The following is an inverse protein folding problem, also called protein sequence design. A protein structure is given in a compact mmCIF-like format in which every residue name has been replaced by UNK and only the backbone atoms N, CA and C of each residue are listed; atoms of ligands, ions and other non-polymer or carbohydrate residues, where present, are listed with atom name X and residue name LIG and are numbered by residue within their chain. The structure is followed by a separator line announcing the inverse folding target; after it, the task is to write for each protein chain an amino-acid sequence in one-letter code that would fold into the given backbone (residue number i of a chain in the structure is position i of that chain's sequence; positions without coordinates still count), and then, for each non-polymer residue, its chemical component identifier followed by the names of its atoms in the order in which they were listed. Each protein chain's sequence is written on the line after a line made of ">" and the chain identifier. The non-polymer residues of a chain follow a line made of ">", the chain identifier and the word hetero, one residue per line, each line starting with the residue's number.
data_IF_608742594277
#
_entry.id   IF_608742594277
#
_cell.length_a   1.000
_cell.length_b   1.000
_cell.length_c   1.000
_cell.angle_alpha   90.00
_cell.angle_beta   90.00
_cell.angle_gamma   90.00
#
_symmetry.space_group_name_H-M   'P 1'
#
loop_
_entity.id
_entity.type
_entity.pdbx_description
1 polymer ?
#
# COMPACT_ATOMS: atom_id res chain seq x y z
N UNK A 1 -30.50 11.32 -15.37
CA UNK A 1 -29.08 10.87 -15.60
C UNK A 1 -28.88 10.64 -14.02
N UNK A 2 -28.53 9.51 -13.53
CA UNK A 2 -28.36 9.58 -11.82
C UNK A 2 -26.28 9.72 -12.18
N UNK A 3 -25.99 10.62 -11.69
CA UNK A 3 -24.42 10.48 -11.13
C UNK A 3 -23.95 9.17 -10.38
N UNK A 4 -23.77 8.20 -11.34
CA UNK A 4 -22.64 7.41 -10.45
C UNK A 4 -21.32 7.40 -10.58
N UNK A 5 -20.85 8.20 -9.37
CA UNK A 5 -19.36 8.05 -9.38
C UNK A 5 -19.07 8.63 -7.71
N UNK A 6 -19.69 8.91 -6.87
CA UNK A 6 -19.20 9.44 -5.51
C UNK A 6 -19.33 8.29 -4.68
N UNK A 7 -19.68 7.16 -4.87
CA UNK A 7 -19.50 6.28 -3.52
C UNK A 7 -17.91 6.28 -3.11
N UNK A 8 -17.17 6.28 -3.76
CA UNK A 8 -15.94 5.90 -3.47
C UNK A 8 -15.10 6.62 -2.41
N UNK A 9 -15.71 8.15 -2.21
CA UNK A 9 -14.55 8.99 -1.60
C UNK A 9 -15.01 9.47 0.06
N UNK A 10 -16.48 9.26 0.46
CA UNK A 10 -17.12 10.22 1.55
C UNK A 10 -16.43 10.09 2.76
N UNK A 11 -15.42 9.39 2.78
CA UNK A 11 -14.40 9.02 4.07
C UNK A 11 -12.83 9.62 3.83
N UNK A 12 -12.33 9.78 2.75
CA UNK A 12 -11.08 10.46 3.18
C UNK A 12 -11.06 12.08 3.37
N UNK A 13 -9.73 12.13 4.11
CA UNK A 13 -9.58 13.37 4.38
C UNK A 13 -9.32 14.59 3.32
N UNK A 14 -9.71 15.41 3.04
CA UNK A 14 -9.68 16.22 1.89
C UNK A 14 -8.68 17.08 2.56
N UNK A 15 -7.24 16.38 1.78
CA UNK A 15 -5.80 17.71 1.96
C UNK A 15 -6.52 19.20 1.43
N UNK A 16 -6.07 20.18 2.51
CA UNK A 16 -6.71 21.47 2.60
C UNK A 16 -5.64 22.24 1.30
N UNK A 17 -5.78 22.67 0.58
CA UNK A 17 -4.55 24.13 -0.19
C UNK A 17 -3.70 24.26 0.97
N UNK A 18 -4.14 25.24 2.31
CA UNK A 18 -3.27 25.85 3.24
C UNK A 18 -2.60 24.58 3.89
N UNK A 19 -2.89 23.16 3.79
CA UNK A 19 -1.91 21.97 4.12
C UNK A 19 -0.95 22.33 3.31
N UNK A 20 -1.58 22.20 1.80
CA UNK A 20 0.07 21.83 0.89
C UNK A 20 1.02 23.32 1.53
N UNK A 21 1.14 24.21 1.09
CA UNK A 21 1.29 25.70 1.30
C UNK A 21 2.58 25.69 2.53
N UNK A 22 1.89 24.97 3.90
CA UNK A 22 2.47 24.62 4.99
C UNK A 22 3.46 23.45 4.79
N UNK A 23 3.45 22.55 4.02
CA UNK A 23 4.19 21.49 3.99
C UNK A 23 5.47 22.23 2.85
N UNK A 24 5.21 22.45 2.11
CA UNK A 24 6.10 23.28 0.76
C UNK A 24 7.28 24.38 1.78
N UNK A 25 6.41 25.06 2.13
CA UNK A 25 7.15 26.47 2.93
C UNK A 25 8.04 26.07 4.50
N UNK A 26 7.30 24.74 4.99
CA UNK A 26 7.80 24.29 6.00
C UNK A 26 8.89 23.46 5.69
N UNK A 27 9.54 22.34 5.07
CA UNK A 27 10.20 21.53 4.06
C UNK A 27 11.51 22.25 3.52
N UNK A 28 11.24 23.72 2.56
CA UNK A 28 12.25 24.85 2.07
C UNK A 28 12.83 25.18 3.34
N UNK A 29 12.08 25.53 4.39
CA UNK A 29 12.94 26.60 5.18
C UNK A 29 13.56 25.39 6.49
N UNK A 30 13.03 23.88 6.71
CA UNK A 30 13.90 22.87 6.97
C UNK A 30 15.25 22.74 6.43
N UNK A 31 15.41 22.54 5.11
CA UNK A 31 16.38 22.26 4.18
C UNK A 31 17.46 23.18 4.21
N UNK A 32 16.71 24.73 4.49
CA UNK A 32 17.69 25.68 4.37
C UNK A 32 18.51 26.04 5.58
N UNK A 33 17.84 25.34 6.97
CA UNK A 33 18.55 24.93 8.19
C UNK A 33 19.31 24.15 8.43
N UNK A 34 19.27 23.09 7.81
CA UNK A 34 20.30 21.92 8.22
C UNK A 34 20.88 22.41 6.65
N UNK A 35 21.02 23.22 6.05
CA UNK A 35 22.63 23.46 5.16
C UNK A 35 23.06 24.31 5.46
N UNK A 36 22.59 25.18 6.55
CA UNK A 36 23.28 25.91 7.25
C UNK A 36 23.97 25.39 8.64
N UNK A 37 23.50 24.24 9.14
CA UNK A 37 23.71 23.60 10.34
C UNK A 37 25.05 22.28 9.75
N UNK A 38 24.75 21.90 8.41
CA UNK A 38 26.39 21.25 8.19
C UNK A 38 27.38 21.95 8.01
N UNK A 39 27.49 23.52 6.98
CA UNK A 39 27.98 24.34 6.91
C UNK A 39 28.90 24.94 8.15
N UNK A 40 28.07 25.07 9.38
CA UNK A 40 28.77 25.38 10.86
C UNK A 40 29.32 24.37 11.28
N UNK A 41 28.80 23.06 11.32
CA UNK A 41 30.07 22.08 11.91
C UNK A 41 31.09 21.99 10.59
N UNK A 42 31.04 22.06 9.52
CA UNK A 42 32.44 22.14 9.01
C UNK A 42 32.93 22.91 9.48
N UNK A 43 32.67 24.16 9.94
CA UNK A 43 33.54 25.71 10.51
C UNK A 43 34.02 25.20 11.60
N UNK A 44 33.28 24.93 12.46
CA UNK A 44 33.64 24.57 13.83
C UNK A 44 34.42 22.96 13.83
N UNK A 45 34.57 22.14 13.08
CA UNK A 45 35.70 21.26 12.61
C UNK A 45 36.53 21.85 11.91
N UNK A 46 36.67 22.93 11.53
CA UNK A 46 37.93 23.37 10.92
C UNK A 46 38.58 24.01 12.14
N UNK A 47 37.96 24.70 12.67
CA UNK A 47 38.45 25.81 13.91
C UNK A 47 39.05 24.46 14.93
N UNK A 48 38.03 23.56 15.09
CA UNK A 48 38.87 22.09 16.62
C UNK A 48 40.02 21.66 15.67
N UNK A 49 39.84 21.36 14.69
CA UNK A 49 41.35 20.62 14.00
C UNK A 49 42.54 21.70 13.84
N UNK A 50 42.26 23.00 13.60
CA UNK A 50 43.51 24.12 13.76
C UNK A 50 44.25 23.94 15.26
N UNK A 51 43.22 23.70 16.57
CA UNK A 51 44.12 23.57 17.69
C UNK A 51 43.77 22.30 18.02
N UNK A 52 44.12 21.40 16.93
CA UNK A 52 44.51 19.65 17.58
C UNK A 52 43.65 19.31 17.97
N UNK A 53 42.22 19.46 18.36
CA UNK A 53 40.96 19.10 19.04
C UNK A 53 40.23 18.28 17.80
N UNK A 54 40.91 17.84 16.30
CA UNK A 54 39.95 16.84 15.46
C UNK A 54 38.74 17.41 14.74
N UNK A 55 37.89 16.31 14.12
CA UNK A 55 36.23 17.43 13.60
C UNK A 55 35.33 16.48 14.13
N UNK A 56 34.27 16.90 13.84
CA UNK A 56 32.57 16.49 14.18
C UNK A 56 32.81 15.13 14.03
N UNK A 57 33.15 14.53 13.04
CA UNK A 57 33.06 13.13 13.18
C UNK A 57 33.76 12.13 13.87
N UNK A 58 34.60 12.81 14.77
CA UNK A 58 35.47 11.99 15.48
C UNK A 58 34.77 11.96 17.08
N UNK A 59 34.77 13.68 17.63
CA UNK A 59 34.16 14.17 18.94
C UNK A 59 32.92 14.15 18.98
N UNK A 60 32.06 14.12 17.56
CA UNK A 60 30.78 14.01 17.95
C UNK A 60 30.03 12.93 18.23
N UNK A 61 30.56 11.66 17.60
CA UNK A 61 30.19 10.13 17.39
C UNK A 61 31.04 9.44 18.39
N UNK A 62 29.87 8.72 19.28
CA UNK A 62 30.18 7.80 20.28
C UNK A 62 31.14 6.77 19.77
N UNK A 63 32.46 6.30 20.36
CA UNK A 63 33.28 5.48 20.11
C UNK A 63 32.71 4.41 19.54
N UNK A 64 32.92 3.59 18.39
CA UNK A 64 32.59 2.78 17.78
C UNK A 64 31.04 2.53 17.19
N UNK A 65 30.70 3.35 17.11
CA UNK A 65 29.75 3.96 16.34
C UNK A 65 29.77 5.04 15.36
N UNK A 66 30.55 5.26 14.71
CA UNK A 66 30.66 5.91 13.24
C UNK A 66 29.66 5.47 12.22
N UNK A 67 28.67 5.44 12.66
CA UNK A 67 27.65 5.69 11.27
C UNK A 67 27.51 6.54 10.17
N UNK A 68 27.78 6.27 9.18
CA UNK A 68 27.44 7.54 7.85
C UNK A 68 26.64 8.42 8.10
N UNK A 69 26.78 9.26 8.72
CA UNK A 69 25.83 10.89 9.18
C UNK A 69 26.26 12.09 7.74
N UNK A 70 25.19 11.89 6.95
CA UNK A 70 25.05 12.86 6.34
C UNK A 70 25.23 14.24 7.08
N UNK A 71 25.07 14.47 7.93
CA UNK A 71 25.40 15.38 8.73
C UNK A 71 27.10 15.72 8.59
N UNK A 72 27.69 15.03 8.41
CA UNK A 72 29.33 14.95 8.57
C UNK A 72 29.93 15.51 7.12
N UNK A 73 28.78 15.13 6.24
CA UNK A 73 29.40 14.89 5.11
C UNK A 73 29.43 16.73 4.67
N UNK A 74 30.16 17.07 3.29
CA UNK A 74 30.06 18.00 2.76
C UNK A 74 28.31 18.10 2.37
N UNK A 75 28.32 19.61 2.19
CA UNK A 75 26.87 20.08 2.06
C UNK A 75 26.70 19.79 0.60
N UNK A 76 27.17 19.81 -0.55
CA UNK A 76 26.82 19.65 -1.68
C UNK A 76 26.92 17.94 -2.09
N UNK A 77 27.29 17.23 -1.09
CA UNK A 77 26.78 15.78 -0.64
C UNK A 77 25.70 15.32 -0.20
N UNK A 78 26.01 15.73 1.26
CA UNK A 78 24.71 15.99 1.90
C UNK A 78 23.19 16.16 1.45
N UNK A 79 22.85 17.53 0.91
CA UNK A 79 21.72 18.00 0.74
C UNK A 79 20.98 17.59 -0.73
N UNK A 80 21.71 16.82 -1.24
CA UNK A 80 20.47 16.09 -2.01
C UNK A 80 20.00 14.88 -1.84
N UNK A 81 20.66 13.98 -1.03
CA UNK A 81 20.57 12.93 -0.35
C UNK A 81 19.49 13.22 0.62
N UNK A 82 19.43 13.95 1.86
CA UNK A 82 18.75 14.46 2.64
C UNK A 82 17.25 14.96 2.34
N UNK A 83 17.62 15.77 1.15
CA UNK A 83 16.23 16.56 0.38
C UNK A 83 15.58 15.31 -0.37
N UNK A 84 16.07 14.01 -0.71
CA UNK A 84 15.17 13.05 -1.61
C UNK A 84 14.92 12.58 0.07
N UNK A 85 15.09 12.23 1.13
CA UNK A 85 14.59 11.31 2.26
C UNK A 85 13.65 12.52 2.89
N UNK A 86 13.50 13.55 2.95
CA UNK A 86 12.44 14.29 2.95
C UNK A 86 11.28 14.35 2.72
N UNK A 87 11.42 14.47 1.14
CA UNK A 87 10.71 14.43 -0.05
C UNK A 87 9.96 13.23 0.07
N UNK A 88 10.19 12.01 0.12
CA UNK A 88 9.99 10.53 0.06
C UNK A 88 8.88 10.49 1.21
N UNK A 89 9.44 11.62 2.52
CA UNK A 89 8.58 10.52 3.87
C UNK A 89 7.64 11.31 3.35
N UNK A 90 7.54 12.91 2.61
CA UNK A 90 6.04 13.78 2.78
C UNK A 90 5.02 13.33 1.47
N UNK A 91 5.77 12.64 0.58
CA UNK A 91 4.82 11.95 -0.08
C UNK A 91 4.56 10.56 0.16
N UNK A 92 5.33 10.15 1.06
CA UNK A 92 4.17 8.65 1.81
C UNK A 92 3.04 9.37 2.84
N UNK A 93 3.52 10.56 3.44
CA UNK A 93 2.51 10.89 4.15
C UNK A 93 1.33 11.61 3.54
N UNK A 94 1.71 12.10 2.20
CA UNK A 94 0.65 12.90 1.47
C UNK A 94 -0.29 11.29 1.32
N UNK A 95 0.14 10.34 0.19
CA UNK A 95 -0.40 9.26 -0.04
C UNK A 95 -1.39 8.73 1.41
N UNK A 96 -0.74 8.72 2.11
CA UNK A 96 -1.58 8.02 3.21
C UNK A 96 -3.30 8.65 3.85
N UNK A 97 -2.76 10.09 4.01
CA UNK A 97 -3.91 11.11 4.10
C UNK A 97 -4.87 11.14 2.99
N UNK A 98 -4.56 11.25 1.79
CA UNK A 98 -5.39 11.20 0.36
C UNK A 98 -6.18 9.85 1.11
N UNK A 99 -5.92 8.76 1.56
CA UNK A 99 -7.14 7.38 1.26
C UNK A 99 -6.33 6.90 -0.05
N UNK A 100 -5.74 7.43 -1.02
CA UNK A 100 -4.93 6.42 -2.32
C UNK A 100 -4.89 5.62 -1.97
N UNK A 101 -3.95 5.30 -1.20
CA UNK A 101 -3.30 3.81 -0.44
C UNK A 101 -4.40 2.83 -0.12
N UNK A 102 -5.25 2.88 0.00
CA UNK A 102 -6.65 2.26 0.31
C UNK A 102 -7.34 1.81 -0.86
N UNK A 103 -7.15 2.19 -2.37
CA UNK A 103 -7.83 2.22 -3.66
C UNK A 103 -7.16 1.20 -4.53
N UNK A 104 -5.70 1.60 -4.33
CA UNK A 104 -4.60 0.58 -4.47
C UNK A 104 -4.67 -0.98 -4.19
N UNK A 105 -4.60 -1.88 -4.91
CA UNK A 105 -3.96 -3.20 -4.98
C UNK A 105 -2.90 -3.49 -4.39
N UNK A 106 -2.70 -4.88 -3.91
CA UNK A 106 -0.76 -5.20 -3.44
C UNK A 106 0.26 -4.88 -4.49
N UNK A 107 -0.43 -4.81 -5.88
CA UNK A 107 0.79 -4.77 -6.92
C UNK A 107 1.24 -3.46 -7.16
N UNK A 108 -0.23 -2.54 -7.10
CA UNK A 108 -0.13 -1.05 -7.61
C UNK A 108 0.43 -0.13 -6.12
N UNK A 109 0.37 -0.40 -4.86
CA UNK A 109 1.14 -0.11 -4.07
C UNK A 109 2.47 -0.97 -3.63
N UNK A 110 2.93 -1.88 -3.90
CA UNK A 110 4.38 -2.20 -4.34
C UNK A 110 4.97 -1.76 -5.42
N UNK A 111 4.39 -1.59 -6.35
CA UNK A 111 5.14 0.05 -7.31
C UNK A 111 5.27 0.98 -6.90
N UNK A 112 4.35 1.33 -6.09
CA UNK A 112 4.52 2.67 -5.66
C UNK A 112 5.37 2.98 -4.30
N UNK A 113 5.76 2.33 -3.71
CA UNK A 113 6.96 1.57 -2.98
C UNK A 113 8.25 2.01 -3.51
N UNK A 114 8.25 1.20 -4.54
CA UNK A 114 9.50 1.18 -5.22
C UNK A 114 10.08 2.43 -6.16
N UNK A 115 8.83 3.26 -6.40
CA UNK A 115 8.90 4.62 -7.17
C UNK A 115 9.11 5.30 -6.06
N UNK A 116 8.90 5.40 -4.95
CA UNK A 116 9.40 6.26 -3.53
C UNK A 116 10.92 5.74 -2.97
N UNK A 117 10.92 4.64 -3.07
CA UNK A 117 12.87 3.91 -2.82
C UNK A 117 13.39 4.44 -4.28
N UNK A 118 13.80 3.59 -5.70
CA UNK A 118 14.41 4.04 -6.59
C UNK A 118 13.81 4.80 -7.14
N UNK A 119 12.69 5.65 -7.79
CA UNK A 119 12.55 6.23 -8.78
C UNK A 119 12.73 7.67 -8.79
N UNK A 120 12.24 9.09 -9.73
CA UNK A 120 12.14 10.06 -9.33
C UNK A 120 11.10 10.59 -9.06
N UNK A 121 10.97 11.03 -8.07
CA UNK A 121 9.87 11.57 -7.29
C UNK A 121 9.58 13.01 -7.53
N UNK A 122 8.29 13.75 -8.45
CA UNK A 122 8.18 14.85 -8.42
C UNK A 122 8.85 15.55 -7.19
N UNK A 123 9.33 16.79 -7.86
CA UNK A 123 9.60 17.95 -6.67
C UNK A 123 8.49 18.71 -5.65
N UNK A 124 8.85 18.18 -4.50
CA UNK A 124 7.76 18.94 -3.55
C UNK A 124 7.12 20.36 -3.88
N UNK A 125 6.66 20.47 -4.49
CA UNK A 125 6.04 22.15 -4.66
C UNK A 125 4.53 21.75 -4.90
N UNK A 126 3.30 22.97 -4.52
CA UNK A 126 2.51 23.23 -4.70
C UNK A 126 1.88 22.60 -6.23
N UNK A 127 2.32 22.79 -7.28
CA UNK A 127 1.85 22.44 -7.93
C UNK A 127 1.92 21.33 -9.00
N UNK A 128 2.85 20.71 -8.16
CA UNK A 128 3.52 19.05 -8.85
C UNK A 128 2.37 17.87 -7.61
N UNK A 129 2.08 18.42 -6.31
CA UNK A 129 1.45 18.20 -5.53
C UNK A 129 0.01 17.96 -6.02
N UNK A 130 -0.45 19.18 -6.41
CA UNK A 130 -2.46 19.54 -6.96
C UNK A 130 -1.77 17.96 -8.18
N UNK A 131 -1.19 18.56 -8.94
CA UNK A 131 -1.17 17.62 -10.29
C UNK A 131 -1.00 15.84 -10.26
N UNK A 132 -0.22 16.06 -9.06
CA UNK A 132 -0.01 14.37 -8.90
C UNK A 132 -1.27 13.70 -8.32
N UNK A 133 -2.25 14.38 -7.42
CA UNK A 133 -3.35 13.95 -6.90
C UNK A 133 -4.49 14.17 -7.62
N UNK A 134 -4.75 15.15 -8.59
CA UNK A 134 -5.48 15.21 -9.26
C UNK A 134 -5.55 14.23 -10.34
N UNK A 135 -3.95 13.49 -11.18
CA UNK A 135 -4.08 12.21 -12.03
C UNK A 135 -4.28 11.17 -10.90
N UNK A 136 -3.95 11.08 -9.84
CA UNK A 136 -4.18 10.10 -8.93
C UNK A 136 -5.71 10.08 -8.80
N UNK A 137 -6.42 11.13 -8.47
CA UNK A 137 -8.15 11.19 -8.98
C UNK A 137 -8.87 10.79 -9.80
N UNK A 138 -7.95 10.83 -10.69
CA UNK A 138 -8.35 10.88 -12.39
C UNK A 138 -8.25 9.35 -12.35
N UNK A 139 -7.22 8.50 -11.99
CA UNK A 139 -7.44 7.42 -12.41
C UNK A 139 -8.03 6.32 -11.38
N UNK A 140 -8.19 6.83 -10.34
CA UNK A 140 -8.78 6.07 -8.87
C UNK A 140 -9.76 5.18 -9.36
N UNK A 141 -10.19 5.15 -10.67
CA UNK A 141 -11.38 4.33 -10.69
C UNK A 141 -11.01 3.17 -11.81
N UNK A 142 -9.80 3.44 -12.63
CA UNK A 142 -9.13 2.34 -12.85
C UNK A 142 -8.33 1.48 -12.25
N UNK A 143 -7.41 2.39 -11.01
CA UNK A 143 -6.86 2.04 -9.66
C UNK A 143 -7.40 0.44 -9.12
N UNK A 144 -8.66 1.08 -9.08
CA UNK A 144 -9.74 0.14 -7.96
C UNK A 144 -10.39 -1.15 -8.92
N UNK A 145 -10.42 -0.93 -10.36
CA UNK A 145 -11.26 -1.72 -11.25
C UNK A 145 -9.97 -2.58 -11.67
N UNK A 146 -9.00 -2.12 -11.88
CA UNK A 146 -7.58 -3.08 -12.05
C UNK A 146 -7.68 -3.90 -11.08
N UNK A 147 -7.26 -3.44 -9.65
CA UNK A 147 -7.38 -4.67 -8.49
C UNK A 147 -8.31 -5.82 -8.46
N UNK A 148 -9.57 -5.73 -9.09
CA UNK A 148 -10.49 -6.56 -9.17
C UNK A 148 -10.69 -7.77 -10.05
N UNK A 149 -9.69 -7.37 -11.08
CA UNK A 149 -9.34 -7.61 -12.11
C UNK A 149 -7.60 -8.71 -12.26
N UNK A 150 -6.82 -8.01 -10.97
CA UNK A 150 -5.86 -8.73 -10.78
C UNK A 150 -6.03 -10.15 -10.02
N UNK A 151 -7.22 -10.20 -8.80
CA UNK A 151 -8.12 -10.70 -8.08
C UNK A 151 -8.54 -12.23 -8.98
N UNK A 152 -9.38 -11.54 -10.13
CA UNK A 152 -9.92 -12.29 -11.06
C UNK A 152 -8.63 -13.21 -11.71
N UNK A 153 -7.79 -12.76 -12.19
CA UNK A 153 -6.58 -13.52 -13.43
C UNK A 153 -5.64 -14.21 -12.31
N UNK A 154 -5.52 -13.68 -10.60
CA UNK A 154 -5.06 -14.78 -9.67
C UNK A 154 -6.26 -15.94 -8.98
N UNK A 155 -6.76 -16.45 -9.75
CA UNK A 155 -7.94 -17.70 -9.55
C UNK A 155 -6.92 -18.54 -10.12
N UNK A 156 -7.43 -20.00 -9.40
CA UNK A 156 -6.93 -21.50 -9.27
C UNK A 156 -7.65 -21.94 -10.86
N UNK A 157 -7.65 -21.75 -12.15
CA UNK A 157 -8.12 -22.04 -13.30
C UNK A 157 -8.25 -23.87 -13.36
N UNK A 158 -7.62 -24.56 -12.79
CA UNK A 158 -7.88 -25.84 -12.57
C UNK A 158 -9.39 -26.51 -12.68
N UNK A 159 -10.05 -25.32 -11.32
CA UNK A 159 -11.07 -25.97 -10.68
C UNK A 159 -12.58 -25.83 -12.13
N UNK A 160 -13.14 -26.61 -12.14
CA UNK A 160 -14.66 -26.34 -12.65
C UNK A 160 -15.51 -25.22 -12.16
N UNK A 161 -15.45 -24.83 -10.58
CA UNK A 161 -16.18 -23.62 -10.08
C UNK A 161 -15.81 -22.91 -10.55
N UNK A 162 -14.07 -22.64 -11.01
CA UNK A 162 -13.83 -20.93 -11.11
C UNK A 162 -14.05 -21.11 -12.81
N UNK A 163 -14.82 -20.09 -13.10
CA UNK A 163 -15.24 -19.74 -14.75
C UNK A 163 -13.98 -18.36 -15.27
N UNK A 164 -13.32 -18.80 -16.07
CA UNK A 164 -12.54 -17.79 -17.17
C UNK A 164 -13.10 -15.94 -17.20
N UNK A 165 -14.49 -16.30 -17.24
CA UNK A 165 -15.36 -15.12 -17.49
C UNK A 165 -15.81 -14.48 -16.36
N UNK A 166 -16.68 -15.02 -15.40
CA UNK A 166 -16.83 -14.21 -14.10
C UNK A 166 -16.38 -14.49 -12.78
N UNK A 167 -16.47 -13.61 -11.63
CA UNK A 167 -16.98 -14.78 -10.56
C UNK A 167 -17.63 -15.51 -10.02
N UNK A 168 -18.18 -16.87 -9.62
CA UNK A 168 -19.71 -17.28 -9.24
C UNK A 168 -19.21 -17.05 -7.78
N UNK A 169 -20.49 -18.33 -6.97
CA UNK A 169 -20.90 -17.85 -5.37
C UNK A 169 -19.57 -18.06 -4.61
N UNK A 170 -18.70 -19.04 -5.50
CA UNK A 170 -17.40 -19.58 -4.90
C UNK A 170 -16.65 -19.42 -5.75
N UNK A 171 -15.01 -19.13 -5.29
CA UNK A 171 -14.16 -19.28 -5.94
C UNK A 171 -13.03 -19.98 -4.79
N UNK A 172 -12.11 -20.74 -5.88
CA UNK A 172 -10.76 -21.83 -5.19
C UNK A 172 -9.95 -21.29 -5.64
N UNK A 173 -8.76 -20.89 -4.46
CA UNK A 173 -7.10 -20.46 -4.31
C UNK A 173 -6.53 -21.66 -4.40
N UNK A 174 -5.36 -21.91 -4.84
CA UNK A 174 -4.41 -22.77 -4.41
C UNK A 174 -3.17 -21.96 -3.96
N UNK A 175 -2.70 -23.09 -2.79
CA UNK A 175 -1.94 -22.66 -2.14
C UNK A 175 -1.81 -21.29 -0.72
N UNK A 176 -3.47 -20.82 -0.45
CA UNK A 176 -3.74 -20.33 0.31
C UNK A 176 -3.29 -20.72 2.03
N UNK A 177 -3.33 -21.93 2.12
CA UNK A 177 -2.91 -22.63 3.57
C UNK A 177 -1.39 -23.29 3.17
N UNK A 178 -0.73 -23.47 4.07
CA UNK A 178 -0.33 -24.09 4.25
C UNK A 178 -0.77 -25.36 4.73
N UNK A 179 0.39 -27.04 5.01
CA UNK A 179 -0.13 -27.72 6.37
C UNK A 179 1.05 -28.60 6.23
N UNK A 180 1.88 -28.64 7.48
CA UNK A 180 2.70 -29.68 8.26
C UNK A 180 2.18 -30.00 9.37
N UNK A 181 3.97 -30.59 10.38
CA UNK A 181 3.59 -31.26 11.25
C UNK A 181 3.18 -29.99 12.62
N UNK A 182 3.09 -28.93 12.08
CA UNK A 182 2.17 -27.81 12.98
C UNK A 182 1.20 -27.58 13.00
N UNK A 183 0.28 -28.21 12.17
CA UNK A 183 -0.97 -28.45 11.23
C UNK A 183 -1.22 -26.94 10.33
N UNK A 184 -2.16 -26.52 10.30
CA UNK A 184 -2.60 -25.70 9.19
C UNK A 184 -1.93 -23.63 9.24
N UNK A 185 -1.31 -23.05 8.21
CA UNK A 185 -1.23 -22.31 8.56
C UNK A 185 -1.57 -21.32 7.34
N UNK A 186 -1.83 -20.07 7.08
CA UNK A 186 -1.84 -19.03 5.89
C UNK A 186 -0.41 -19.11 5.31
N UNK A 187 -0.45 -19.04 4.30
CA UNK A 187 0.54 -18.99 3.11
C UNK A 187 1.18 -16.84 3.21
N UNK A 188 1.49 -17.08 3.61
CA UNK A 188 2.56 -15.67 3.37
C UNK A 188 2.76 -14.67 2.31
N UNK A 189 2.80 -13.82 1.76
CA UNK A 189 2.77 -12.99 1.12
C UNK A 189 1.66 -12.95 0.01
N UNK A 190 1.70 -13.18 -1.67
CA UNK A 190 1.16 -12.89 -2.08
C UNK A 190 -0.63 -13.27 -2.07
N UNK A 191 -0.47 -14.23 -1.43
CA UNK A 191 -1.93 -15.07 -1.18
C UNK A 191 -2.48 -14.58 -0.05
N UNK A 192 -2.41 -13.65 0.72
CA UNK A 192 -2.80 -13.00 2.48
C UNK A 192 -2.97 -11.53 1.42
N UNK A 193 -2.00 -11.08 0.91
CA UNK A 193 -2.57 -9.65 0.44
C UNK A 193 -3.67 -10.28 -0.83
N UNK A 194 -3.98 -11.17 -1.54
CA UNK A 194 -4.84 -11.31 -2.48
C UNK A 194 -6.44 -11.18 -1.97
N UNK A 195 -5.95 -12.28 -0.51
CA UNK A 195 -7.83 -12.26 0.29
C UNK A 195 -7.81 -10.87 1.31
N UNK A 196 -6.99 -9.97 1.77
CA UNK A 196 -7.13 -8.84 2.26
C UNK A 196 -7.67 -7.65 0.81
N UNK A 197 -7.25 -7.79 -0.09
CA UNK A 197 -7.19 -7.00 -1.64
C UNK A 197 -8.72 -7.37 -1.72
N UNK A 198 -8.93 -8.51 -1.48
CA UNK A 198 -10.53 -8.99 -2.31
C UNK A 198 -12.03 -8.36 -1.39
N UNK A 199 -11.29 -8.62 0.08
CA UNK A 199 -12.11 -7.73 1.27
C UNK A 199 -12.16 -6.37 1.15
N UNK A 200 -11.12 -5.51 0.78
CA UNK A 200 -10.79 -4.37 0.97
C UNK A 200 -12.14 -4.26 -0.83
N UNK A 201 -12.27 -4.55 -1.85
CA UNK A 201 -12.52 -4.27 -2.77
C UNK A 201 -14.52 -4.82 -2.33
N UNK A 202 -14.58 -5.45 -1.61
CA UNK A 202 -15.92 -6.03 -1.48
C UNK A 202 -16.61 -5.04 -0.74
N UNK A 203 -16.00 -4.11 0.24
CA UNK A 203 -16.05 -2.43 1.16
C UNK A 203 -16.32 -1.66 0.65
N UNK A 204 -15.04 -1.59 -0.83
CA UNK A 204 -15.19 -0.22 -1.53
C UNK A 204 -16.98 -0.28 -2.33
N UNK A 205 -17.41 -1.35 -2.87
CA UNK A 205 -18.35 -1.82 -4.10
C UNK A 205 -19.74 -1.66 -2.70
N UNK A 206 -20.04 -1.91 -1.35
CA UNK A 206 -20.46 -1.70 -0.21
C UNK A 206 -20.65 -0.38 -0.02
N UNK A 207 -19.66 0.79 -0.33
CA UNK A 207 -20.32 2.07 -0.19
C UNK A 207 -19.49 2.12 1.63
N UNK A 208 -18.66 1.35 2.35
CA UNK A 208 -17.99 0.85 3.33
C UNK A 208 -16.77 1.39 3.60
N UNK A 209 -16.24 2.13 4.58
CA UNK A 209 -15.14 2.13 5.27
C UNK A 209 -14.22 0.97 4.68
N UNK A 210 -12.79 0.81 4.65
CA UNK A 210 -12.76 -0.14 4.12
C UNK A 210 -11.94 -0.42 5.70
N UNK A 211 -11.20 -1.51 6.33
CA UNK A 211 -11.08 -1.99 7.20
C UNK A 211 -9.85 -2.02 7.69
N UNK A 212 -9.36 -1.19 8.69
CA UNK A 212 -8.20 -0.96 9.56
C UNK A 212 -7.44 -2.35 9.39
N UNK A 213 -6.58 -2.56 8.55
CA UNK A 213 -5.07 -3.35 8.13
C UNK A 213 -4.65 -4.23 8.69
N UNK A 214 -5.06 -3.93 9.94
CA UNK A 214 -4.33 -5.03 11.79
C UNK A 214 -5.19 -5.91 11.70
N UNK A 215 -6.88 -5.85 11.02
CA UNK A 215 -7.95 -6.66 11.54
C UNK A 215 -8.17 -7.11 10.31
N UNK A 216 -7.77 -7.02 9.07
CA UNK A 216 -8.47 -7.55 8.02
C UNK A 216 -8.86 -9.26 7.78
N UNK A 217 -9.61 -9.52 7.22
CA UNK A 217 -9.57 -10.91 6.98
C UNK A 217 -8.60 -12.05 6.73
N UNK A 218 -7.26 -11.55 6.34
CA UNK A 218 -6.61 -12.50 6.50
C UNK A 218 -5.91 -12.41 7.68
N UNK A 219 -5.50 -11.55 8.77
CA UNK A 219 -5.08 -11.73 9.85
C UNK A 219 -6.27 -12.63 10.43
N UNK A 220 -8.06 -11.83 10.67
CA UNK A 220 -8.86 -13.04 11.17
C UNK A 220 -8.88 -14.37 10.88
N UNK A 221 -8.52 -14.66 9.53
CA UNK A 221 -8.21 -16.09 8.96
C UNK A 221 -7.27 -16.68 9.80
N UNK A 222 -6.02 -16.07 9.82
CA UNK A 222 -4.80 -16.56 10.38
C UNK A 222 -4.87 -16.65 11.67
N UNK A 223 -5.65 -15.56 12.86
CA UNK A 223 -5.44 -15.97 14.15
C UNK A 223 -6.88 -17.61 14.48
N UNK A 224 -7.95 -17.42 13.89
CA UNK A 224 -8.91 -18.37 13.80
C UNK A 224 -7.84 -19.61 13.26
N UNK A 225 -7.28 -19.96 12.31
CA UNK A 225 -6.31 -21.35 12.21
C UNK A 225 -5.57 -21.37 12.81
N UNK A 226 -4.99 -20.71 14.01
CA UNK A 226 -4.00 -20.43 15.06
C UNK A 226 -5.08 -21.53 16.08
N UNK A 227 -5.78 -20.42 16.30
CA UNK A 227 -7.16 -20.93 17.38
C UNK A 227 -7.52 -22.08 17.28
N UNK A 228 -7.90 -22.49 16.50
CA UNK A 228 -9.21 -23.68 16.16
C UNK A 228 -8.35 -25.42 14.88
N UNK A 229 -7.29 -25.83 15.54
CA UNK A 229 -6.49 -26.39 14.51
C UNK A 229 -7.31 -27.43 14.11
N UNK A 230 -8.49 -28.07 14.83
CA UNK A 230 -9.17 -29.61 13.97
C UNK A 230 -10.27 -28.91 13.31
N UNK A 231 -10.36 -27.34 13.38
CA UNK A 231 -11.42 -26.78 12.50
C UNK A 231 -10.86 -26.43 11.10
N UNK A 232 -11.69 -26.64 10.06
CA UNK A 232 -11.38 -26.08 8.81
C UNK A 232 -12.17 -24.97 7.65
N UNK A 233 -13.07 -24.92 8.81
CA UNK A 233 -14.15 -23.41 7.86
C UNK A 233 -14.26 -22.27 8.59
N UNK A 234 -13.49 -21.32 8.28
CA UNK A 234 -13.44 -20.18 8.76
C UNK A 234 -14.84 -18.83 8.20
N UNK A 235 -15.68 -18.52 8.73
CA UNK A 235 -16.97 -18.32 8.60
C UNK A 235 -16.69 -16.51 9.06
N UNK A 236 -16.99 -15.56 8.34
CA UNK A 236 -16.72 -14.21 8.65
C UNK A 236 -18.06 -13.37 8.30
N UNK A 237 -18.20 -11.79 7.87
CA UNK A 237 -19.36 -11.10 7.43
C UNK A 237 -19.41 -11.28 5.75
N UNK A 238 -18.13 -11.80 5.30
CA UNK A 238 -18.46 -11.64 3.82
C UNK A 238 -18.29 -12.94 2.83
N UNK A 239 -17.41 -14.27 3.88
CA UNK A 239 -16.62 -15.09 3.48
C UNK A 239 -16.84 -16.38 4.34
N UNK A 240 -17.52 -17.71 3.51
CA UNK A 240 -17.01 -18.72 4.46
C UNK A 240 -16.01 -19.36 3.36
N UNK A 241 -14.71 -19.49 4.09
CA UNK A 241 -13.38 -20.18 3.75
C UNK A 241 -13.34 -22.07 4.30
N UNK A 242 -13.43 -22.48 3.50
CA UNK A 242 -13.50 -24.14 4.13
C UNK A 242 -12.26 -24.31 3.35
N UNK A 243 -10.73 -24.84 3.91
CA UNK A 243 -9.22 -25.21 3.64
C UNK A 243 -9.12 -26.66 3.86
N UNK A 244 -8.37 -26.88 2.88
CA UNK A 244 -7.93 -28.71 3.19
C UNK A 244 -6.36 -29.01 2.62
N UNK A 245 -5.55 -29.81 3.46
CA UNK A 245 -4.63 -30.17 3.44
C UNK A 245 -3.51 -29.80 2.12
N UNK A 246 -4.19 -30.06 1.29
CA UNK A 246 -3.47 -29.76 -0.51
C UNK A 246 -2.64 -28.25 -0.61
N UNK A 247 -3.27 -27.46 0.27
CA UNK A 247 -2.59 -26.03 0.83
C UNK A 247 -3.91 -25.21 -0.07
N UNK A 248 -5.38 -25.81 -1.30
CA UNK A 248 -6.19 -25.07 -1.57
C UNK A 248 -7.36 -24.47 -0.55
N UNK A 249 -7.64 -23.18 -0.73
CA UNK A 249 -9.19 -22.26 0.16
C UNK A 249 -10.10 -22.17 -0.69
N UNK A 250 -11.57 -23.11 -0.50
CA UNK A 250 -12.76 -22.49 -1.07
C UNK A 250 -13.34 -21.60 -0.34
N UNK A 251 -13.00 -20.14 -1.12
CA UNK A 251 -13.96 -19.20 -0.14
C UNK A 251 -15.64 -19.09 -1.06
N UNK A 252 -16.14 -19.15 -0.20
CA UNK A 252 -17.72 -18.66 -0.73
C UNK A 252 -17.88 -17.25 -0.46
N UNK A 253 -18.95 -16.33 -0.82
CA UNK A 253 -18.87 -15.10 -0.83
C UNK A 253 -20.66 -15.34 -0.34
N UNK A 254 -20.67 -14.50 0.89
CA UNK A 254 -22.00 -13.83 1.42
C UNK A 254 -23.07 -12.86 0.81
N UNK A 255 -22.22 -11.87 0.34
CA UNK A 255 -23.07 -10.84 -0.62
C UNK A 255 -22.88 -10.53 -2.06
N UNK A 256 -24.35 -12.05 -2.62
CA UNK A 256 -24.15 -12.18 -4.41
C UNK A 256 -24.20 -10.84 -4.63
N UNK A 257 -25.08 -9.51 -4.30
CA UNK A 257 -24.82 -8.65 -4.67
C UNK A 257 -24.14 -7.42 -5.47
N UNK A 258 -22.53 -7.75 -4.30
CA UNK A 258 -21.19 -7.30 -4.07
C UNK A 258 -20.40 -8.30 -5.35
N UNK A 259 -20.73 -9.51 -5.55
CA UNK A 259 -20.04 -10.22 -6.91
C UNK A 259 -20.43 -10.01 -7.83
N UNK A 260 -22.13 -9.43 -8.05
CA UNK A 260 -23.34 -9.11 -9.65
C UNK A 260 -22.06 -8.13 -10.12
N UNK A 261 -21.86 -6.82 -8.92
CA UNK A 261 -21.12 -5.55 -9.29
C UNK A 261 -19.30 -5.62 -9.50
N UNK A 262 -18.66 -6.97 -8.87
CA UNK A 262 -17.75 -7.15 -9.54
C UNK A 262 -17.47 -7.74 -10.87
N UNK A 263 -18.21 -8.89 -11.41
CA UNK A 263 -18.61 -9.28 -12.48
C UNK A 263 -19.23 -8.35 -13.50
N UNK A 264 -19.63 -7.47 -12.83
CA UNK A 264 -19.68 -5.95 -14.34
C UNK A 264 -18.44 -5.08 -14.41
N UNK A 265 -17.51 -5.15 -13.44
CA UNK A 265 -16.20 -4.69 -13.69
C UNK A 265 -15.86 -5.47 -15.03
N UNK A 266 -15.24 -7.26 -14.49
CA UNK A 266 -14.89 -8.17 -15.20
C UNK A 266 -15.36 -8.08 -16.43
N UNK A 267 -16.67 -7.40 -16.87
CA UNK A 267 -17.53 -7.72 -17.99
C UNK A 267 -16.72 -6.91 -18.89
N UNK A 268 -16.81 -5.70 -18.47
CA UNK A 268 -16.05 -4.07 -18.70
C UNK A 268 -14.96 -4.39 -19.76
N UNK A 269 -13.88 -5.08 -18.77
CA UNK A 269 -12.62 -5.34 -19.04
C UNK A 269 -12.42 -6.20 -20.40
N UNK A 270 -13.34 -7.72 -20.13
CA UNK A 270 -13.74 -8.54 -20.98
C UNK A 270 -14.62 -9.00 -22.11
N UNK A 271 -15.20 -7.99 -22.65
CA UNK A 271 -16.50 -7.69 -23.47
C UNK A 271 -16.67 -8.97 -24.46
N UNK A 272 -16.10 -9.79 -24.57
CA UNK A 272 -15.78 -10.98 -25.30
C UNK A 272 -15.81 -12.06 -24.32
N UNK A 273 -15.60 -11.66 -23.26
CA UNK A 273 -15.42 -13.63 -22.44
C UNK A 273 -17.00 -13.77 -21.83
N UNK A 274 -17.90 -12.94 -21.70
CA UNK A 274 -19.31 -13.30 -21.54
C UNK A 274 -20.09 -13.49 -22.40
N UNK A 275 -19.81 -14.73 -23.11
CA UNK A 275 -21.41 -15.47 -23.56
C UNK A 275 -22.64 -14.83 -23.27
N UNK A 276 -23.30 -14.09 -23.63
CA UNK A 276 -24.84 -13.60 -23.50
C UNK A 276 -25.43 -14.94 -23.00
N UNK A 277 -25.88 -14.57 -22.11
CA UNK A 277 -26.93 -15.64 -21.38
C UNK A 277 -27.94 -16.00 -22.45
#
# INVERSE_FOLDING_TARGET
>A
MQTEAEVLTDHSELICSTSIERIVTGRDSALKQIATLIQKLDDISSLTSSIGGDVAGTWAMRNGYAFDCWLMQPTDKAMPVITRNIDRSIWRDLMLKSGMLSLMDAEARSQWAKNLEEGDLPAISEANILSTFEQLHHNKQDVFERGIINVFKGLSWDYKTNNPCYFGKKIIVNNLVKHGRWGYSLNWGWRRDQLADLERMLYLLDGKPIPDNRHDVAIRFMDFVSAHPYEQVFDDDLFVIRYYQKGSGHITFKRLDLVDKMNDIVAKHYPSALSAK
#
